data_IF_247365654335
#
_entry.id   IF_247365654335
#
_cell.length_a   1.000
_cell.length_b   1.000
_cell.length_c   1.000
_cell.angle_alpha   90.00
_cell.angle_beta   90.00
_cell.angle_gamma   90.00
#
_symmetry.space_group_name_H-M   'P 1'
#
loop_
_entity.id
_entity.type
_entity.pdbx_description
1 polymer ?
#
# COMPACT_ATOMS: atom_id res chain seq x y z
N UNK A 1 1.29 10.53 7.76
CA UNK A 1 2.88 10.80 8.22
C UNK A 1 2.93 12.14 9.18
N UNK A 2 3.34 11.79 10.37
CA UNK A 2 3.69 13.12 11.26
C UNK A 2 5.15 13.30 11.55
N UNK A 3 5.26 13.90 10.40
CA UNK A 3 6.64 14.63 10.60
C UNK A 3 7.65 15.38 11.46
N UNK A 4 8.44 15.16 12.88
CA UNK A 4 9.42 16.10 13.63
C UNK A 4 9.33 16.85 12.89
N UNK A 5 9.79 18.19 13.82
CA UNK A 5 10.43 19.17 13.63
C UNK A 5 11.40 20.22 14.85
N UNK A 6 11.70 20.45 14.87
CA UNK A 6 12.69 21.34 16.17
C UNK A 6 12.59 22.64 15.69
N UNK A 7 11.13 23.47 16.95
CA UNK A 7 11.37 24.83 16.76
C UNK A 7 12.61 25.45 17.33
N UNK A 8 12.45 27.42 16.83
CA UNK A 8 13.42 28.01 17.16
C UNK A 8 13.94 27.97 18.78
N UNK A 9 12.94 27.64 19.34
CA UNK A 9 13.17 27.28 20.83
C UNK A 9 13.47 26.32 21.75
N UNK A 10 13.59 25.25 20.26
CA UNK A 10 14.67 23.94 21.11
C UNK A 10 13.00 22.94 21.37
N UNK A 11 11.81 23.23 20.64
CA UNK A 11 11.03 22.26 21.40
C UNK A 11 10.33 20.97 19.80
N UNK A 12 10.18 20.07 19.94
CA UNK A 12 10.29 19.35 19.10
C UNK A 12 8.77 19.14 19.10
N UNK A 13 8.06 19.29 17.80
CA UNK A 13 6.44 19.67 17.44
C UNK A 13 6.51 18.44 16.00
N UNK A 14 5.55 18.01 15.68
CA UNK A 14 4.91 17.35 14.40
C UNK A 14 4.08 18.06 13.22
N UNK A 15 4.24 17.99 12.06
CA UNK A 15 3.54 18.55 11.22
C UNK A 15 2.84 17.25 10.57
N UNK A 16 1.31 17.51 10.63
CA UNK A 16 0.95 16.21 9.98
C UNK A 16 0.58 16.23 8.00
N UNK A 17 1.33 15.09 7.69
CA UNK A 17 0.93 15.49 6.06
C UNK A 17 0.56 13.89 5.89
N UNK A 18 -0.11 14.26 4.39
CA UNK A 18 -1.15 13.21 3.56
C UNK A 18 0.21 12.08 3.22
N UNK A 19 0.23 10.94 3.02
CA UNK A 19 1.30 9.87 2.81
C UNK A 19 0.20 8.05 2.93
N UNK A 20 1.87 7.54 2.68
CA UNK A 20 1.30 6.06 2.19
C UNK A 20 1.71 5.94 0.70
N UNK A 21 2.84 4.68 0.97
CA UNK A 21 2.92 4.59 -0.53
C UNK A 21 1.79 4.01 -1.45
N UNK A 22 0.95 3.60 -1.64
CA UNK A 22 -0.10 3.54 -2.60
C UNK A 22 -1.29 4.76 -2.91
N UNK A 23 -1.60 5.21 -1.46
CA UNK A 23 -1.92 6.70 -1.14
C UNK A 23 -1.56 7.33 -2.42
N UNK A 24 0.36 7.64 -1.87
CA UNK A 24 1.56 8.70 -2.79
C UNK A 24 0.82 8.49 -4.45
N UNK A 25 0.63 6.94 -4.57
CA UNK A 25 0.92 6.63 -6.18
C UNK A 25 -0.61 7.23 -6.85
N UNK A 26 -1.74 6.79 -5.92
CA UNK A 26 -3.08 7.58 -6.69
C UNK A 26 -2.61 8.81 -6.57
N UNK A 27 -2.39 9.69 -5.74
CA UNK A 27 -2.01 11.23 -6.14
C UNK A 27 -1.10 11.58 -7.04
N UNK A 28 0.03 10.48 -7.27
CA UNK A 28 0.87 11.01 -9.08
C UNK A 28 0.22 10.83 -9.94
N UNK A 29 -0.50 9.86 -10.33
CA UNK A 29 -1.36 9.50 -11.15
C UNK A 29 -2.30 10.86 -11.24
N UNK A 30 -3.06 10.87 -10.52
CA UNK A 30 -4.05 12.05 -10.64
C UNK A 30 -3.82 13.35 -11.16
N UNK A 31 -2.15 13.53 -10.52
CA UNK A 31 -1.56 15.08 -10.99
C UNK A 31 -1.11 14.69 -12.33
N UNK A 32 -0.53 13.60 -12.42
CA UNK A 32 0.13 13.20 -14.11
C UNK A 32 -1.60 13.13 -15.01
N UNK A 33 -2.75 13.41 -14.22
CA UNK A 33 -3.87 13.66 -15.74
C UNK A 33 -4.66 12.35 -15.88
N UNK A 34 -3.95 11.03 -15.21
CA UNK A 34 -4.06 10.03 -14.75
C UNK A 34 -6.01 10.03 -14.71
N UNK A 35 -6.58 9.22 -15.05
CA UNK A 35 -8.26 9.04 -13.96
C UNK A 35 -7.92 8.07 -13.11
N UNK A 36 -7.60 8.44 -12.15
CA UNK A 36 -7.41 7.80 -10.63
C UNK A 36 -8.29 7.77 -10.04
N UNK A 37 -8.40 6.43 -9.16
CA UNK A 37 -9.22 6.11 -7.56
C UNK A 37 -8.45 5.56 -6.50
N UNK A 38 -8.60 6.32 -5.55
CA UNK A 38 -7.91 5.38 -4.37
C UNK A 38 -9.14 4.37 -3.86
N UNK A 39 -8.86 3.23 -3.42
CA UNK A 39 -9.36 2.28 -3.08
C UNK A 39 -8.51 2.01 -1.62
N UNK A 40 -9.70 2.25 -0.45
CA UNK A 40 -8.99 1.90 0.80
C UNK A 40 -10.16 2.37 1.62
N UNK A 41 -9.30 2.66 3.25
CA UNK A 41 -10.71 3.08 4.26
C UNK A 41 -10.15 4.76 4.83
N UNK A 42 -10.90 5.25 5.18
CA UNK A 42 -10.65 6.54 5.43
C UNK A 42 -11.23 7.40 6.61
N UNK A 43 -11.06 7.38 7.75
CA UNK A 43 -11.45 7.21 9.16
C UNK A 43 -11.95 8.57 9.30
N UNK A 44 -13.35 8.93 10.00
CA UNK A 44 -14.21 10.31 10.04
C UNK A 44 -13.54 10.86 11.25
N UNK A 45 -12.09 10.48 11.91
CA UNK A 45 -11.54 11.65 12.82
C UNK A 45 -10.92 12.90 12.55
N UNK A 46 -10.04 13.76 12.89
CA UNK A 46 -9.47 15.16 12.83
C UNK A 46 -8.94 15.02 11.95
N UNK A 47 -8.53 13.91 10.96
CA UNK A 47 -7.29 13.67 9.35
C UNK A 47 -7.97 13.50 8.64
N UNK A 48 -9.51 13.69 8.58
CA UNK A 48 -10.65 13.19 7.18
C UNK A 48 -10.51 14.02 6.25
N UNK A 49 -10.44 15.31 6.58
CA UNK A 49 -10.38 17.13 5.66
C UNK A 49 -9.60 16.76 5.06
N UNK A 50 -8.20 16.78 5.99
CA UNK A 50 -6.84 16.85 5.55
C UNK A 50 -6.46 16.10 4.29
N UNK A 51 -6.83 14.89 4.42
CA UNK A 51 -7.02 13.48 3.28
C UNK A 51 -7.56 13.91 1.71
N UNK A 52 -9.00 14.14 2.27
CA UNK A 52 -9.80 14.32 1.17
C UNK A 52 -9.76 15.55 0.49
N UNK A 53 -9.47 16.51 0.96
CA UNK A 53 -8.84 18.08 0.27
C UNK A 53 -7.62 17.49 -0.60
N UNK A 54 -6.52 16.46 -0.15
CA UNK A 54 -5.64 16.04 -0.83
C UNK A 54 -5.92 15.39 -1.79
N UNK A 55 -6.66 14.38 -1.46
CA UNK A 55 -7.14 13.34 -2.79
C UNK A 55 -7.53 14.53 -3.87
N UNK A 56 -8.62 15.31 -3.67
CA UNK A 56 -9.03 16.01 -4.70
C UNK A 56 -8.83 17.12 -5.21
N UNK A 57 -7.39 17.63 -4.48
CA UNK A 57 -6.42 18.42 -5.04
C UNK A 57 -5.79 17.75 -6.11
N UNK A 58 -5.06 17.00 -5.81
CA UNK A 58 -4.67 15.66 -6.74
C UNK A 58 -5.39 15.24 -7.65
N UNK A 59 -6.75 15.65 -8.07
CA UNK A 59 -7.64 14.48 -8.61
C UNK A 59 -8.05 13.62 -8.74
N UNK A 60 -7.39 12.80 -7.81
CA UNK A 60 -7.89 11.19 -7.02
C UNK A 60 -9.71 11.55 -6.85
N UNK A 61 -10.14 10.02 -7.93
CA UNK A 61 -11.59 9.77 -7.10
C UNK A 61 -11.87 8.78 -5.75
N UNK A 62 -12.30 9.22 -5.27
CA UNK A 62 -13.14 8.56 -4.02
C UNK A 62 -14.26 7.37 -3.81
N UNK A 63 -14.69 6.69 -5.28
CA UNK A 63 -15.62 6.30 -5.66
C UNK A 63 -15.42 4.80 -4.93
N UNK A 64 -13.98 4.49 -4.39
CA UNK A 64 -14.00 3.38 -3.65
C UNK A 64 -13.42 3.44 -2.41
N UNK A 65 -13.73 4.75 -1.61
CA UNK A 65 -13.26 5.23 -0.40
C UNK A 65 -14.49 4.39 0.46
N UNK A 66 -14.44 3.61 1.82
CA UNK A 66 -14.97 2.95 2.76
C UNK A 66 -14.48 4.17 3.71
N UNK A 67 -15.20 4.76 4.59
CA UNK A 67 -15.76 5.51 5.59
C UNK A 67 -15.44 4.61 7.09
N UNK A 68 -15.25 5.25 7.92
CA UNK A 68 -14.51 4.35 9.16
C UNK A 68 -14.99 5.20 10.36
N UNK A 69 -15.31 5.35 11.56
CA UNK A 69 -14.90 5.86 13.00
C UNK A 69 -13.81 4.97 13.43
N UNK A 70 -12.99 4.12 12.83
CA UNK A 70 -12.22 3.83 13.18
C UNK A 70 -10.49 4.83 13.07
N UNK A 71 -9.70 4.91 14.08
CA UNK A 71 -8.49 5.91 13.80
C UNK A 71 -7.54 5.68 12.53
N UNK A 72 -7.08 6.90 11.98
CA UNK A 72 -6.16 6.82 10.80
C UNK A 72 -4.61 6.42 11.13
N UNK A 73 -4.32 6.00 10.26
CA UNK A 73 -2.81 5.17 10.68
C UNK A 73 -1.81 6.02 10.80
N UNK A 74 -0.95 6.38 11.61
CA UNK A 74 0.10 7.43 11.86
C UNK A 74 1.31 6.54 11.50
N UNK A 75 2.01 7.38 11.00
CA UNK A 75 3.73 6.90 11.17
C UNK A 75 3.99 8.22 11.02
N UNK A 76 4.83 8.19 12.52
CA UNK A 76 5.75 9.00 12.87
C UNK A 76 7.15 9.00 12.49
N UNK A 77 7.94 10.27 11.48
CA UNK A 77 9.14 10.21 11.09
C UNK A 77 9.77 11.09 12.12
N UNK A 78 10.76 10.94 12.85
CA UNK A 78 12.05 11.31 13.23
C UNK A 78 12.95 10.60 11.98
N UNK A 79 13.46 12.45 11.98
CA UNK A 79 14.33 12.86 10.77
C UNK A 79 15.56 13.00 11.53
N UNK A 80 16.49 12.56 11.45
CA UNK A 80 18.18 12.90 12.58
C UNK A 80 18.89 12.29 10.98
N UNK A 81 19.66 13.78 11.09
CA UNK A 81 21.10 13.32 9.64
C UNK A 81 20.23 13.02 8.34
N UNK A 82 19.26 13.56 8.21
CA UNK A 82 18.71 13.16 6.48
C UNK A 82 18.09 11.49 6.34
N UNK A 83 17.97 10.50 7.81
CA UNK A 83 17.93 9.27 7.36
C UNK A 83 16.31 9.31 8.49
N UNK A 84 15.34 9.22 7.58
CA UNK A 84 13.57 8.64 8.65
C UNK A 84 13.84 7.53 9.17
N UNK A 85 13.78 7.38 10.66
CA UNK A 85 13.00 6.43 11.46
C UNK A 85 11.53 6.59 11.92
N UNK A 86 10.61 5.23 10.95
CA UNK A 86 9.21 5.61 11.28
C UNK A 86 8.75 4.54 12.88
N UNK A 87 8.18 5.25 13.12
CA UNK A 87 7.03 4.59 14.18
C UNK A 87 5.92 4.41 13.95
N UNK A 88 5.47 3.24 13.60
CA UNK A 88 3.87 3.28 13.43
C UNK A 88 2.27 3.26 14.20
N UNK A 89 1.37 3.82 14.42
CA UNK A 89 0.23 3.30 14.54
C UNK A 89 -0.81 3.09 14.23
N UNK A 90 -0.82 1.44 13.86
CA UNK A 90 -2.09 0.97 12.84
C UNK A 90 -2.94 0.18 13.49
N UNK A 91 -2.46 -0.17 14.48
CA UNK A 91 -3.12 -1.32 15.33
C UNK A 91 -4.99 -1.18 15.28
N UNK A 92 -5.93 -2.15 14.79
CA UNK A 92 -7.39 -1.37 15.08
C UNK A 92 -7.16 -0.18 14.02
N UNK A 93 -6.54 0.67 13.01
CA UNK A 93 -6.63 1.43 12.46
C UNK A 93 -7.86 1.50 10.95
N UNK A 94 -8.10 2.26 10.26
CA UNK A 94 -8.91 2.42 9.22
C UNK A 94 -8.54 1.32 8.06
N UNK A 95 -7.13 1.71 8.03
CA UNK A 95 -7.13 0.12 7.00
C UNK A 95 -6.54 -0.94 7.33
N UNK A 96 -6.27 -0.75 8.69
CA UNK A 96 -5.96 -2.72 9.27
C UNK A 96 -7.38 -3.46 9.20
N UNK A 97 -8.41 -2.88 9.30
CA UNK A 97 -9.34 -3.90 9.08
C UNK A 97 -10.48 -3.80 8.40
N UNK A 98 -10.04 -3.49 6.83
CA UNK A 98 -10.66 -4.20 5.98
C UNK A 98 -10.52 -4.86 5.39
N UNK A 99 -12.24 -5.54 5.54
CA UNK A 99 -12.56 -6.80 5.28
C UNK A 99 -13.21 -7.20 3.81
N UNK A 100 -13.09 -8.61 3.45
CA UNK A 100 -13.77 -8.83 1.96
C UNK A 100 -14.90 -8.23 1.37
N UNK A 101 -16.10 -8.03 2.76
CA UNK A 101 -17.47 -7.49 2.87
C UNK A 101 -17.46 -6.05 2.14
N UNK A 102 -16.36 -5.40 2.80
CA UNK A 102 -16.03 -3.87 2.29
C UNK A 102 -15.81 -3.83 1.06
N UNK A 103 -14.83 -4.59 0.37
CA UNK A 103 -14.53 -4.88 -1.03
C UNK A 103 -15.54 -5.16 -2.22
N UNK A 104 -16.09 -6.09 -1.58
CA UNK A 104 -16.80 -7.02 -2.61
C UNK A 104 -18.09 -6.06 -3.51
N UNK A 105 -18.61 -4.67 -3.06
CA UNK A 105 -19.13 -3.75 -4.09
C UNK A 105 -17.94 -3.11 -4.77
N UNK A 106 -16.91 -3.55 -5.03
CA UNK A 106 -15.93 -2.64 -5.75
C UNK A 106 -15.42 -3.90 -7.32
N UNK A 107 -15.44 -4.86 -6.44
CA UNK A 107 -15.16 -5.83 -7.37
C UNK A 107 -15.60 -5.78 -8.79
N UNK A 108 -16.80 -5.50 -9.25
CA UNK A 108 -16.89 -5.27 -10.68
C UNK A 108 -16.94 -4.23 -11.38
N UNK A 109 -16.36 -3.04 -10.43
CA UNK A 109 -15.48 -1.77 -10.79
C UNK A 109 -14.24 -2.21 -11.04
N UNK A 110 -13.68 -2.68 -10.67
CA UNK A 110 -11.91 -2.70 -10.89
C UNK A 110 -11.92 -3.85 -11.83
N UNK A 111 -12.28 -4.56 -11.93
CA UNK A 111 -12.33 -5.23 -13.05
C UNK A 111 -12.72 -4.87 -14.41
N UNK A 112 -13.56 -3.48 -14.13
CA UNK A 112 -13.71 -2.61 -15.86
C UNK A 112 -12.32 -1.38 -15.65
N UNK A 113 -11.40 -1.40 -14.57
CA UNK A 113 -10.68 -0.75 -14.39
C UNK A 113 -9.30 -1.27 -15.93
N UNK A 114 -8.59 -0.45 -15.87
CA UNK A 114 -7.08 -0.32 -16.88
C UNK A 114 -6.40 -1.17 -15.98
N UNK A 115 -6.00 -0.46 -14.88
CA UNK A 115 -4.88 -1.43 -14.02
C UNK A 115 -5.06 -1.29 -12.56
N UNK A 116 -4.96 -2.32 -11.79
CA UNK A 116 -4.98 -2.20 -10.00
C UNK A 116 -3.54 -2.11 -9.40
N UNK A 117 -3.36 -1.02 -8.56
CA UNK A 117 -2.05 -1.03 -8.00
C UNK A 117 -2.32 -1.58 -6.28
N UNK A 118 -1.12 -2.55 -5.58
CA UNK A 118 -1.53 -3.37 -4.72
C UNK A 118 -0.25 -2.90 -4.01
N UNK A 119 -0.23 -2.83 -2.30
CA UNK A 119 0.97 -3.11 -1.89
C UNK A 119 1.41 -2.38 -0.31
N UNK A 120 2.10 -2.74 -0.16
CA UNK A 120 2.73 -1.82 0.87
C UNK A 120 1.85 -2.35 2.37
N UNK A 121 2.10 -1.97 3.46
CA UNK A 121 1.38 -2.61 4.54
C UNK A 121 -0.19 -2.98 4.59
N UNK A 122 -0.54 -3.15 3.39
CA UNK A 122 -1.80 -2.75 3.18
C UNK A 122 -2.28 -4.88 3.13
N UNK A 123 -0.87 -5.33 2.54
CA UNK A 123 -0.51 -7.03 1.92
C UNK A 123 0.07 -7.30 2.97
N UNK A 124 0.76 -6.83 4.42
CA UNK A 124 1.39 -7.35 5.35
C UNK A 124 0.51 -7.76 6.56
N UNK A 125 0.25 -6.72 6.71
CA UNK A 125 -0.92 -6.73 7.64
C UNK A 125 -2.23 -7.49 7.81
N UNK A 126 -2.79 -8.42 9.01
CA UNK A 126 -3.79 -8.72 9.13
C UNK A 126 -4.59 -8.12 9.89
N UNK A 127 -6.49 -8.51 9.36
CA UNK A 127 -6.50 -9.05 8.72
C UNK A 127 -6.78 -8.28 7.50
N UNK A 128 -6.77 -7.08 6.85
CA UNK A 128 -6.68 -6.64 6.02
C UNK A 128 -5.93 -7.33 4.85
N UNK A 129 -5.05 -7.68 4.70
CA UNK A 129 -3.78 -8.75 4.01
C UNK A 129 -4.58 -9.49 2.99
N UNK A 130 -5.16 -10.47 3.98
CA UNK A 130 -5.87 -11.33 3.64
C UNK A 130 -7.15 -10.98 2.61
N UNK A 131 -7.68 -10.09 2.84
CA UNK A 131 -9.12 -9.28 2.45
C UNK A 131 -8.23 -8.80 0.72
N UNK A 132 -7.22 -8.31 0.96
CA UNK A 132 -6.56 -7.52 -0.35
C UNK A 132 -5.84 -8.27 -0.97
N UNK A 133 -5.58 -9.76 -0.38
CA UNK A 133 -5.38 -10.92 -1.70
C UNK A 133 -6.57 -11.31 -1.99
N UNK A 134 -7.67 -11.71 -1.59
CA UNK A 134 -8.91 -12.36 -1.95
C UNK A 134 -9.45 -10.95 -3.23
N UNK A 135 -9.46 -9.87 -3.17
CA UNK A 135 -9.92 -8.83 -4.16
C UNK A 135 -9.16 -9.27 -5.61
N UNK A 136 -7.54 -9.30 -5.41
CA UNK A 136 -6.53 -9.32 -6.41
C UNK A 136 -6.71 -11.08 -7.01
N UNK A 137 -7.38 -12.12 -6.14
CA UNK A 137 -7.68 -12.91 -7.06
C UNK A 137 -9.30 -13.18 -7.61
N UNK A 138 -10.14 -12.25 -7.27
CA UNK A 138 -11.32 -12.30 -7.98
C UNK A 138 -11.26 -11.00 -9.24
N UNK A 139 -10.11 -10.65 -9.07
CA UNK A 139 -10.09 -9.68 -10.72
C UNK A 139 -8.72 -9.63 -11.39
N UNK A 140 -7.90 -10.79 -10.89
CA UNK A 140 -7.10 -11.35 -11.85
C UNK A 140 -7.37 -11.73 -13.51
N UNK A 141 -6.72 -11.49 -14.27
CA UNK A 141 -7.23 -11.55 -15.60
C UNK A 141 -8.14 -10.29 -16.17
N UNK A 142 -8.71 -9.58 -15.32
CA UNK A 142 -9.68 -8.60 -16.27
C UNK A 142 -8.87 -7.20 -16.28
N UNK A 143 -7.92 -7.01 -15.36
CA UNK A 143 -7.08 -5.72 -15.27
C UNK A 143 -5.53 -6.21 -14.98
N UNK A 144 -4.93 -4.92 -15.34
CA UNK A 144 -3.49 -5.43 -15.23
C UNK A 144 -3.19 -5.40 -13.56
N UNK A 145 -2.53 -5.68 -12.97
CA UNK A 145 -2.13 -5.65 -12.19
C UNK A 145 -0.64 -5.91 -11.50
N UNK A 146 -0.34 -4.15 -10.83
CA UNK A 146 0.74 -4.05 -10.62
C UNK A 146 0.78 -4.30 -8.92
N UNK A 147 1.85 -5.06 -8.54
CA UNK A 147 2.21 -5.08 -6.99
C UNK A 147 3.69 -4.72 -6.73
N UNK A 148 3.64 -3.71 -5.81
CA UNK A 148 4.84 -3.35 -4.94
C UNK A 148 4.59 -3.82 -3.87
N UNK A 149 5.91 -4.72 -3.41
CA UNK A 149 5.95 -5.10 -2.70
C UNK A 149 6.39 -4.29 -1.27
N UNK A 150 6.95 -3.26 -1.47
CA UNK A 150 7.30 -2.58 -0.56
C UNK A 150 7.44 -2.61 1.11
N UNK A 151 8.09 -3.45 1.23
CA UNK A 151 7.92 -4.64 2.60
C UNK A 151 8.30 -3.69 3.82
N UNK A 152 7.53 -3.90 4.93
CA UNK A 152 8.04 -3.25 6.12
C UNK A 152 7.75 -4.37 7.12
N UNK A 153 8.80 -5.07 7.65
CA UNK A 153 8.72 -5.97 8.81
C UNK A 153 8.13 -6.33 9.92
N UNK A 154 8.38 -4.87 10.34
CA UNK A 154 7.32 -4.73 11.61
C UNK A 154 5.72 -4.83 11.54
N UNK A 155 5.13 -4.71 10.57
CA UNK A 155 3.87 -5.48 10.02
C UNK A 155 3.85 -6.61 10.08
N UNK A 156 4.59 -7.72 9.41
CA UNK A 156 4.41 -9.09 9.15
C UNK A 156 5.23 -10.07 10.46
N UNK A 157 4.04 -9.94 10.97
CA UNK A 157 3.80 -10.89 12.18
C UNK A 157 3.98 -12.34 11.94
N UNK A 158 4.01 -13.25 10.87
CA UNK A 158 4.18 -14.39 10.31
C UNK A 158 4.88 -14.11 9.33
N UNK A 159 6.03 -14.01 9.17
CA UNK A 159 6.74 -14.10 7.58
C UNK A 159 6.72 -15.55 6.81
N UNK A 160 6.17 -16.75 7.31
CA UNK A 160 6.20 -17.83 6.84
C UNK A 160 4.77 -17.44 5.65
N UNK A 161 3.64 -17.43 6.86
CA UNK A 161 2.82 -16.82 5.97
C UNK A 161 2.64 -15.22 5.51
N UNK A 162 2.97 -14.43 5.42
CA UNK A 162 3.69 -13.95 4.34
C UNK A 162 4.32 -14.23 2.91
N UNK A 163 5.11 -15.23 2.82
CA UNK A 163 5.83 -15.73 1.86
C UNK A 163 5.01 -16.72 1.32
N UNK A 164 4.03 -17.27 1.97
CA UNK A 164 2.92 -18.19 0.97
C UNK A 164 1.75 -17.09 0.45
N UNK A 165 1.49 -15.93 1.03
CA UNK A 165 0.44 -14.70 0.45
C UNK A 165 1.25 -14.42 -0.82
N UNK A 166 2.83 -13.60 -0.66
CA UNK A 166 3.91 -13.60 -1.49
C UNK A 166 3.41 -14.40 -3.07
N UNK A 167 3.59 -15.75 -3.02
CA UNK A 167 3.76 -16.78 -3.74
C UNK A 167 2.32 -16.60 -4.51
N UNK A 168 1.52 -16.56 -3.69
CA UNK A 168 -0.11 -16.69 -4.22
C UNK A 168 0.02 -15.64 -5.00
N UNK A 169 0.19 -14.36 -4.61
CA UNK A 169 0.43 -13.28 -5.50
C UNK A 169 0.88 -13.25 -6.55
N UNK A 170 2.33 -13.66 -6.56
CA UNK A 170 3.04 -13.78 -7.96
C UNK A 170 2.44 -14.57 -9.23
N UNK A 171 1.07 -15.56 -9.34
CA UNK A 171 0.61 -16.52 -9.76
C UNK A 171 -0.13 -15.64 -9.96
N UNK A 172 -1.09 -13.97 -9.51
CA UNK A 172 -2.13 -13.28 -10.22
C UNK A 172 -2.11 -11.89 -10.77
N UNK A 173 -0.66 -11.48 -10.02
CA UNK A 173 -0.29 -10.33 -10.91
C UNK A 173 0.70 -10.12 -12.12
N UNK A 174 0.60 -9.04 -13.05
CA UNK A 174 1.63 -8.87 -14.26
C UNK A 174 2.63 -8.24 -14.08
N UNK A 175 2.98 -6.99 -12.87
CA UNK A 175 4.09 -6.56 -13.00
C UNK A 175 4.31 -6.64 -11.33
N UNK A 176 5.45 -7.10 -10.94
CA UNK A 176 5.81 -6.65 -9.62
C UNK A 176 7.16 -5.89 -9.25
N UNK A 177 7.06 -4.45 -8.98
CA UNK A 177 8.19 -3.55 -8.64
C UNK A 177 8.37 -4.28 -6.62
N UNK A 178 9.54 -4.64 -6.75
CA UNK A 178 10.52 -4.81 -5.68
C UNK A 178 11.83 -4.14 -5.39
N UNK A 179 12.18 -3.65 -4.06
CA UNK A 179 14.04 -3.08 -3.90
C UNK A 179 14.87 -3.86 -3.72
N UNK A 180 15.57 -3.73 -3.78
CA UNK A 180 17.00 -4.30 -3.10
C UNK A 180 16.97 -5.30 -1.88
N UNK A 181 16.09 -4.39 -0.92
CA UNK A 181 15.59 -4.37 0.70
C UNK A 181 14.63 -5.69 0.64
N UNK A 182 13.49 -5.47 0.50
CA UNK A 182 12.36 -6.19 -0.42
C UNK A 182 12.86 -7.83 -0.72
N UNK A 183 14.01 -7.20 -2.07
CA UNK A 183 14.54 -8.33 -2.65
C UNK A 183 15.10 -9.27 -1.46
N UNK A 184 16.11 -8.66 -0.77
CA UNK A 184 16.95 -9.41 0.32
C UNK A 184 15.66 -10.20 1.07
N UNK A 185 14.75 -9.85 1.99
CA UNK A 185 13.91 -10.27 2.58
C UNK A 185 13.14 -11.46 2.22
N UNK A 186 12.77 -10.86 0.85
CA UNK A 186 12.19 -12.35 0.09
C UNK A 186 12.92 -13.69 -0.08
N UNK A 187 14.01 -13.11 -0.50
CA UNK A 187 14.86 -13.78 -1.27
C UNK A 187 16.55 -14.42 -0.74
N UNK A 188 16.42 -13.74 0.34
CA UNK A 188 18.14 -13.77 1.03
C UNK A 188 18.71 -13.68 0.03
N UNK A 189 20.28 -14.26 -0.27
CA UNK A 189 21.34 -14.21 -0.95
C UNK A 189 20.92 -15.08 -2.31
N UNK A 190 19.88 -15.40 -2.68
CA UNK A 190 19.23 -16.10 -4.06
C UNK A 190 19.94 -15.16 -5.15
N UNK A 191 20.36 -15.79 -6.29
CA UNK A 191 20.95 -14.22 -7.65
C UNK A 191 19.39 -14.25 -7.93
N UNK A 192 19.61 -12.89 -7.85
CA UNK A 192 18.36 -12.13 -8.81
C UNK A 192 17.79 -12.26 -10.17
N UNK A 193 18.75 -12.56 -10.77
CA UNK A 193 18.37 -13.07 -12.19
C UNK A 193 17.84 -14.43 -12.57
N UNK A 194 18.15 -15.35 -11.56
CA UNK A 194 17.30 -17.03 -11.70
C UNK A 194 15.94 -16.38 -10.98
N UNK A 195 15.96 -15.98 -9.90
CA UNK A 195 14.40 -15.74 -9.21
C UNK A 195 13.63 -15.20 -9.98
N UNK A 196 14.22 -13.75 -10.84
CA UNK A 196 13.14 -12.91 -11.67
C UNK A 196 12.92 -14.21 -12.56
N UNK A 197 13.83 -14.48 -13.43
CA UNK A 197 12.99 -15.62 -14.69
C UNK A 197 12.40 -16.41 -14.32
N UNK A 198 12.56 -17.17 -13.22
CA UNK A 198 11.18 -18.18 -12.37
C UNK A 198 9.89 -17.67 -12.21
N UNK A 199 9.70 -15.92 -11.30
CA UNK A 199 8.90 -14.98 -11.50
C UNK A 199 8.16 -15.30 -13.00
N UNK A 200 8.89 -14.63 -13.97
CA UNK A 200 8.53 -14.59 -15.54
C UNK A 200 7.85 -15.99 -16.39
N UNK A 201 8.62 -16.46 -16.10
CA UNK A 201 8.08 -17.66 -16.45
C UNK A 201 6.60 -18.29 -15.79
N UNK A 202 6.57 -17.88 -14.67
CA UNK A 202 5.13 -18.07 -13.50
C UNK A 202 4.10 -17.04 -14.26
N UNK A 203 4.47 -16.47 -15.25
CA UNK A 203 3.42 -15.42 -16.06
C UNK A 203 3.59 -14.44 -15.53
N UNK A 204 4.58 -13.91 -14.73
CA UNK A 204 4.70 -12.26 -14.62
C UNK A 204 4.84 -11.30 -16.00
N UNK A 205 4.96 -10.36 -16.00
CA UNK A 205 5.24 -9.69 -17.58
C UNK A 205 5.83 -9.07 -17.56
N UNK A 206 6.34 -8.50 -16.03
CA UNK A 206 7.34 -7.73 -15.63
C UNK A 206 7.86 -7.71 -14.37
N UNK A 207 9.06 -7.83 -13.87
CA UNK A 207 9.88 -7.08 -12.70
C UNK A 207 10.42 -5.81 -13.06
N UNK A 208 10.28 -5.33 -11.52
CA UNK A 208 11.08 -3.80 -11.56
C UNK A 208 11.86 -3.55 -10.23
N UNK A 209 13.46 -3.72 -10.44
CA UNK A 209 14.07 -3.39 -9.07
C UNK A 209 14.35 -1.84 -8.94
#
# INVERSE_FOLDING_TARGET
DMVSFVTEKGEVQYSPHVGGSILNSAIALGRLGADAYYCGAISNDTFVDLIEDYLRDSKVKEDFIIKTNRHTTLAYADVTDGVAKYTFVDEHSAGRLIDENSLKPFVNKIKNAKALLVGGISLQAEPCGTSWQWLVEQVAGHCIIYFDANIRPDFIEDKDKYLERFERLTRKVDIIKISEEDYSYLCGEQDFEKVTAEWLDKGIKMVVL
#
